data_IF_001686053054
#
_entry.id   IF_001686053054
#
_cell.length_a   1.000
_cell.length_b   1.000
_cell.length_c   1.000
_cell.angle_alpha   90.00
_cell.angle_beta   90.00
_cell.angle_gamma   90.00
#
_symmetry.space_group_name_H-M   'P 1'
#
loop_
_entity.id
_entity.type
_entity.pdbx_description
1 polymer ?
#
# COMPACT_ATOMS: atom_id res chain seq x y z
N UNK A 1 -33.97 9.53 -29.03
CA UNK A 1 -33.96 9.18 -27.52
C UNK A 1 -32.65 8.17 -27.41
N UNK A 2 -31.44 8.91 -26.79
CA UNK A 2 -30.07 8.94 -26.74
C UNK A 2 -29.94 7.32 -26.44
N UNK A 3 -30.47 6.39 -26.44
CA UNK A 3 -30.34 5.23 -26.27
C UNK A 3 -30.10 4.12 -27.36
N UNK A 4 -29.75 4.43 -28.19
CA UNK A 4 -29.65 3.37 -29.83
C UNK A 4 -28.48 2.63 -29.83
N UNK A 5 -27.08 3.22 -28.75
CA UNK A 5 -26.07 2.45 -29.13
C UNK A 5 -26.17 1.41 -27.99
N UNK A 6 -26.00 0.06 -27.94
CA UNK A 6 -25.53 -1.05 -26.94
C UNK A 6 -24.30 -1.36 -26.16
N UNK A 7 -23.24 -0.11 -27.06
CA UNK A 7 -21.93 -0.04 -26.13
C UNK A 7 -21.92 0.65 -24.87
N UNK A 8 -22.66 2.05 -25.70
CA UNK A 8 -22.78 3.00 -24.53
C UNK A 8 -23.74 3.09 -23.31
N UNK A 9 -24.79 1.90 -23.61
CA UNK A 9 -25.22 1.74 -22.49
C UNK A 9 -24.81 0.82 -21.89
N UNK A 10 -23.68 -0.21 -21.81
CA UNK A 10 -22.83 -1.08 -21.34
C UNK A 10 -22.11 0.09 -20.86
N UNK A 11 -20.69 0.87 -21.57
CA UNK A 11 -20.06 1.99 -20.76
C UNK A 11 -20.94 2.54 -19.21
N UNK A 12 -22.19 3.32 -20.08
CA UNK A 12 -22.73 3.91 -18.69
C UNK A 12 -23.29 3.16 -17.35
N UNK A 13 -23.53 1.75 -17.81
CA UNK A 13 -23.84 0.64 -16.93
C UNK A 13 -22.50 0.26 -15.76
N UNK A 14 -21.27 0.24 -16.64
CA UNK A 14 -20.50 -0.04 -16.02
C UNK A 14 -19.58 1.46 -15.04
N UNK A 15 -19.77 2.34 -15.70
CA UNK A 15 -19.23 3.19 -14.98
C UNK A 15 -20.06 3.76 -13.39
N UNK A 16 -21.49 3.59 -13.94
CA UNK A 16 -22.70 3.63 -12.86
C UNK A 16 -22.54 2.81 -11.79
N UNK A 17 -21.83 1.44 -11.91
CA UNK A 17 -21.50 0.55 -10.97
C UNK A 17 -20.19 0.88 -10.42
N UNK A 18 -19.48 1.89 -10.93
CA UNK A 18 -17.97 2.34 -10.38
C UNK A 18 -18.82 3.66 -9.47
N UNK A 19 -19.65 4.33 -9.38
CA UNK A 19 -19.48 5.13 -8.88
C UNK A 19 -20.53 5.02 -7.48
N UNK A 20 -21.58 3.99 -7.72
CA UNK A 20 -22.20 3.29 -7.08
C UNK A 20 -21.34 2.54 -6.07
N UNK A 21 -20.51 1.74 -6.31
CA UNK A 21 -19.36 0.90 -5.43
C UNK A 21 -18.45 2.29 -4.43
N UNK A 22 -18.32 3.29 -4.64
CA UNK A 22 -17.37 3.92 -4.37
C UNK A 22 -18.45 5.14 -3.42
N UNK A 23 -19.83 5.41 -3.61
CA UNK A 23 -21.13 5.92 -2.73
C UNK A 23 -21.52 5.32 -1.61
N UNK A 24 -21.62 3.87 -1.66
CA UNK A 24 -22.21 3.26 -0.35
C UNK A 24 -21.82 3.26 0.14
N UNK A 25 -21.82 3.39 1.87
CA UNK A 25 -21.24 3.26 3.41
C UNK A 25 -21.09 1.83 3.35
N UNK A 26 -21.79 1.14 2.63
CA UNK A 26 -22.06 -0.19 2.82
C UNK A 26 -21.03 -1.57 2.24
N UNK A 27 -20.24 -0.50 1.78
CA UNK A 27 -18.82 -1.57 0.96
C UNK A 27 -17.64 -1.82 1.85
N UNK A 28 -17.87 -3.43 2.91
CA UNK A 28 -16.99 -3.52 3.43
C UNK A 28 -16.14 -3.07 4.44
N UNK A 29 -16.55 -3.28 5.85
CA UNK A 29 -15.90 -2.09 6.62
C UNK A 29 -13.96 -2.58 7.07
N UNK A 30 -13.64 -2.75 5.66
CA UNK A 30 -12.47 -2.89 5.81
C UNK A 30 -11.07 -2.15 4.96
N UNK A 31 -12.04 -1.12 4.04
CA UNK A 31 -10.94 -0.13 2.92
C UNK A 31 -11.52 0.84 3.93
N UNK A 32 -10.49 1.01 4.66
CA UNK A 32 -10.02 2.69 5.17
C UNK A 32 -9.82 3.54 3.87
N UNK A 33 -10.53 4.44 3.49
CA UNK A 33 -10.24 5.35 2.83
C UNK A 33 -8.38 5.97 3.00
N UNK A 34 -7.78 5.21 2.13
CA UNK A 34 -6.27 5.72 2.48
C UNK A 34 -6.14 7.18 1.69
N UNK A 35 -5.82 8.20 1.98
CA UNK A 35 -5.92 10.23 1.57
C UNK A 35 -5.06 9.77 0.46
N UNK A 36 -5.54 9.93 -0.89
CA UNK A 36 -5.06 10.00 -2.23
C UNK A 36 -3.35 10.19 -2.55
N UNK A 37 -2.73 11.05 -1.57
CA UNK A 37 -1.42 11.78 -1.47
C UNK A 37 -0.55 10.47 -1.12
N UNK A 38 -0.78 9.42 0.06
CA UNK A 38 0.10 8.74 0.77
C UNK A 38 0.33 7.35 -0.28
N UNK A 39 0.87 7.41 -1.21
CA UNK A 39 1.09 6.69 -2.41
C UNK A 39 2.94 6.06 -1.43
N UNK A 40 2.44 4.60 -0.99
CA UNK A 40 4.14 3.90 -0.43
C UNK A 40 4.91 3.36 -1.33
N UNK A 41 6.30 4.13 -1.78
CA UNK A 41 6.78 3.98 -2.52
C UNK A 41 8.37 3.11 -1.99
N UNK A 42 8.45 3.16 -0.90
CA UNK A 42 9.62 2.61 -0.38
C UNK A 42 9.53 2.15 1.09
N UNK A 43 10.66 1.32 1.57
CA UNK A 43 10.48 0.85 2.59
C UNK A 43 10.63 1.18 3.94
N UNK A 44 10.76 2.67 3.78
CA UNK A 44 10.65 3.86 4.86
C UNK A 44 8.99 4.26 4.63
N UNK A 45 8.58 4.72 3.80
CA UNK A 45 7.32 5.08 4.07
C UNK A 45 6.22 4.17 4.48
N UNK A 46 6.29 2.57 4.39
CA UNK A 46 5.66 1.54 4.96
C UNK A 46 5.88 2.06 6.44
N UNK A 47 7.43 2.08 6.45
CA UNK A 47 7.87 1.62 8.58
C UNK A 47 7.57 3.47 9.07
N UNK A 48 7.16 3.98 8.67
CA UNK A 48 6.72 5.70 8.77
C UNK A 48 4.93 5.15 9.05
N UNK A 49 4.04 4.75 7.93
CA UNK A 49 2.77 4.30 8.39
C UNK A 49 2.19 3.46 9.56
N UNK A 50 3.57 2.24 9.57
CA UNK A 50 3.52 1.21 10.82
C UNK A 50 3.69 1.82 11.82
N UNK A 51 4.50 2.74 11.67
CA UNK A 51 4.67 3.36 13.49
C UNK A 51 3.32 4.36 13.78
N UNK A 52 2.99 5.07 12.82
CA UNK A 52 1.24 5.27 13.24
C UNK A 52 0.39 4.61 13.80
N UNK A 53 0.26 3.77 13.17
CA UNK A 53 -0.69 2.16 13.04
C UNK A 53 -0.53 1.72 14.81
N UNK A 54 1.00 1.19 15.06
CA UNK A 54 1.08 0.90 16.01
C UNK A 54 1.28 1.86 17.49
N UNK A 55 1.07 3.24 16.92
CA UNK A 55 0.54 4.69 17.89
C UNK A 55 -0.76 4.24 18.64
N UNK A 56 -2.02 4.32 17.32
CA UNK A 56 -3.24 4.17 17.17
C UNK A 56 -3.65 2.61 17.88
N UNK A 57 -2.95 1.82 17.71
CA UNK A 57 -3.25 0.20 18.53
C UNK A 57 -3.41 0.37 19.87
N UNK A 58 -1.91 0.94 20.27
CA UNK A 58 -1.61 1.21 21.58
C UNK A 58 -2.50 2.36 22.51
N UNK A 59 -2.88 3.21 21.75
CA UNK A 59 -4.16 4.46 22.31
C UNK A 59 -5.86 4.23 22.08
N UNK A 60 -5.68 2.90 21.84
CA UNK A 60 -7.10 2.27 21.57
C UNK A 60 -7.83 1.92 23.21
N UNK A 61 -8.94 2.67 23.27
CA UNK A 61 -9.45 2.02 24.85
C UNK A 61 -9.95 0.97 25.13
N UNK A 62 -11.28 0.72 23.87
CA UNK A 62 -11.80 -0.30 23.86
C UNK A 62 -11.35 -1.55 23.58
N UNK A 63 -10.40 -1.88 22.63
CA UNK A 63 -9.56 -2.77 22.53
C UNK A 63 -8.62 -3.81 23.74
N UNK A 64 -8.68 -4.70 24.07
CA UNK A 64 -8.54 -5.56 25.06
C UNK A 64 -7.04 -6.53 25.27
N UNK A 65 -6.59 -6.52 26.02
CA UNK A 65 -4.95 -7.09 25.75
C UNK A 65 -4.37 -7.79 24.79
N UNK A 66 -5.13 -8.84 24.63
CA UNK A 66 -5.28 -10.24 23.73
C UNK A 66 -5.35 -9.61 22.18
N UNK A 67 -6.19 -9.02 22.06
CA UNK A 67 -6.39 -8.11 20.22
C UNK A 67 -5.46 -7.06 20.65
N UNK A 68 -4.89 -6.32 20.97
CA UNK A 68 -3.79 -5.61 20.79
C UNK A 68 -2.48 -6.25 20.64
N UNK A 69 -2.04 -7.81 21.45
CA UNK A 69 -1.03 -7.97 21.20
C UNK A 69 -1.24 -8.73 19.91
N UNK A 70 -1.96 -9.45 19.33
CA UNK A 70 -2.10 -9.91 18.23
C UNK A 70 -2.18 -9.07 17.22
N UNK A 71 -2.55 -7.84 17.12
CA UNK A 71 -2.29 -6.58 15.87
C UNK A 71 -1.15 -6.22 15.72
N UNK A 72 -0.55 -5.73 17.31
CA UNK A 72 1.05 -5.36 16.94
C UNK A 72 2.04 -6.40 16.69
N UNK A 73 1.34 -7.76 16.75
CA UNK A 73 2.20 -8.79 16.25
C UNK A 73 2.37 -9.03 14.91
N UNK A 74 1.26 -8.93 14.64
CA UNK A 74 0.98 -9.29 12.98
C UNK A 74 1.84 -7.79 12.10
N UNK A 75 1.54 -6.76 12.89
CA UNK A 75 2.03 -5.47 12.29
C UNK A 75 3.95 -5.59 12.12
N UNK A 76 4.15 -5.74 13.67
CA UNK A 76 5.41 -6.59 13.71
C UNK A 76 6.42 -7.29 12.66
N UNK A 77 5.34 -8.42 12.16
CA UNK A 77 5.70 -9.11 10.99
C UNK A 77 6.04 -8.30 9.69
N UNK A 78 5.23 -7.69 9.64
CA UNK A 78 4.99 -6.46 8.21
C UNK A 78 6.07 -5.60 8.73
N UNK A 79 6.67 -5.15 9.30
CA UNK A 79 8.30 -4.01 9.87
C UNK A 79 9.13 -5.06 9.44
N UNK A 80 9.29 -6.23 10.07
CA UNK A 80 10.10 -7.40 9.56
C UNK A 80 10.72 -7.34 8.09
N UNK A 81 9.68 -7.77 7.38
CA UNK A 81 9.42 -7.54 6.12
C UNK A 81 9.88 -6.38 5.22
N UNK A 82 9.29 -5.42 5.59
CA UNK A 82 10.16 -3.94 5.10
C UNK A 82 11.31 -3.93 5.27
N UNK A 83 11.62 -3.97 6.77
CA UNK A 83 13.46 -3.85 7.13
C UNK A 83 14.08 -4.11 5.59
N UNK A 84 13.77 -6.13 5.38
CA UNK A 84 14.06 -7.30 4.66
C UNK A 84 14.59 -6.13 3.37
N UNK A 85 13.23 -5.77 3.12
CA UNK A 85 12.89 -5.33 1.38
C UNK A 85 13.48 -3.80 1.27
N UNK A 86 14.20 -3.46 2.29
CA UNK A 86 14.93 -2.08 2.08
C UNK A 86 15.78 -2.40 2.22
N UNK A 87 16.77 -3.19 3.14
CA UNK A 87 18.34 -4.34 3.06
C UNK A 87 18.70 -4.92 1.33
N UNK A 88 17.71 -5.23 0.81
CA UNK A 88 17.88 -6.05 -0.10
C UNK A 88 17.77 -4.85 -1.40
N UNK A 89 17.04 -3.74 -1.62
CA UNK A 89 16.69 -2.67 -2.16
C UNK A 89 18.43 -1.73 -2.30
N UNK A 90 18.72 -1.85 -1.05
CA UNK A 90 20.08 -0.98 -0.63
C UNK A 90 21.36 -1.84 -1.33
N UNK A 91 21.09 -3.01 -0.80
CA UNK A 91 22.32 -4.29 -1.62
C UNK A 91 22.17 -3.86 -3.22
N UNK A 92 21.02 -3.90 -3.75
CA UNK A 92 20.92 -4.47 -5.54
C UNK A 92 21.32 -2.62 -5.85
N UNK A 93 21.57 -1.98 -5.47
CA UNK A 93 21.42 -0.46 -5.53
C UNK A 93 23.05 -0.43 -5.54
N UNK A 94 23.76 -0.80 -4.44
CA UNK A 94 25.31 -0.83 -4.52
C UNK A 94 25.89 -1.64 -5.80
N UNK A 95 25.54 -2.90 -5.98
CA UNK A 95 25.79 -3.97 -7.10
C UNK A 95 25.49 -3.50 -8.35
N UNK A 96 24.50 -2.20 -8.24
CA UNK A 96 24.29 -1.91 -9.62
C UNK A 96 25.26 -0.79 -9.93
N UNK A 97 25.69 0.43 -8.91
CA UNK A 97 26.35 1.00 -9.15
C UNK A 97 27.80 0.56 -9.69
N UNK A 98 28.29 -0.75 -8.70
CA UNK A 98 29.72 -1.42 -9.38
C UNK A 98 29.85 -1.90 -10.69
N UNK A 99 28.64 -2.64 -10.92
CA UNK A 99 28.39 -2.92 -11.99
C UNK A 99 28.49 -1.80 -13.12
N UNK A 100 27.67 -0.59 -13.13
CA UNK A 100 27.81 0.70 -14.30
C UNK A 100 29.39 1.11 -14.06
N UNK A 101 30.06 0.94 -12.87
CA UNK A 101 31.87 1.35 -13.03
C UNK A 101 32.42 0.39 -13.87
N UNK A 102 32.40 -0.58 -13.82
CA UNK A 102 33.01 -2.01 -14.56
C UNK A 102 32.66 -1.84 -15.71
N UNK A 103 31.51 -1.39 -16.16
CA UNK A 103 30.93 -1.36 -17.70
C UNK A 103 31.43 -0.24 -18.43
N UNK A 104 31.47 1.42 -17.42
CA UNK A 104 32.48 2.78 -17.73
C UNK A 104 33.68 2.54 -18.17
N UNK A 105 34.29 1.75 -17.26
CA UNK A 105 35.98 1.57 -17.09
C UNK A 105 36.44 0.08 -18.09
N UNK A 106 35.49 -0.42 -18.89
CA UNK A 106 35.81 -1.71 -19.39
C UNK A 106 35.05 -1.18 -20.99
N UNK A 107 35.69 -0.18 -21.38
CA UNK A 107 35.89 0.21 -23.03
C UNK A 107 37.19 -0.92 -23.11
N UNK A 108 36.37 -1.41 -24.61
CA UNK A 108 37.95 -2.12 -24.94
C UNK A 108 39.28 -1.44 -25.43
#
# INVERSE_FOLDING_TARGET
MPYADPDKARAYQREYRRLRRVGDACTTPSTTPVPPSFRLQTAADVLDLLAEQVTAVRAEKEAGTLEKARTLGYLAGIALKAIEAGNLAARIEMLELVLKERNGNGKP
#
